data_IF_244677709036
#
_entry.id   IF_244677709036
#
_cell.length_a   1.000
_cell.length_b   1.000
_cell.length_c   1.000
_cell.angle_alpha   90.00
_cell.angle_beta   90.00
_cell.angle_gamma   90.00
#
_symmetry.space_group_name_H-M   'P 1'
#
loop_
_entity.id
_entity.type
_entity.pdbx_description
1 polymer ?
#
# COMPACT_ATOMS: atom_id res chain seq x y z
N UNK A 1 1.99 -4.95 9.75
CA UNK A 1 2.89 -3.28 10.18
C UNK A 1 3.88 -3.81 10.20
N UNK A 2 4.20 -2.65 8.88
CA UNK A 2 5.90 -2.36 8.41
C UNK A 2 6.23 -1.26 8.59
N UNK A 3 6.23 0.23 9.24
CA UNK A 3 6.92 0.61 9.67
C UNK A 3 6.92 1.53 11.12
N UNK A 4 7.03 0.42 12.04
CA UNK A 4 6.60 0.69 13.99
C UNK A 4 8.55 1.21 14.10
N UNK A 5 9.58 0.44 13.70
CA UNK A 5 10.69 0.39 13.86
C UNK A 5 11.79 1.21 13.00
N UNK A 6 11.25 2.48 12.38
CA UNK A 6 12.52 3.40 11.72
C UNK A 6 12.14 4.25 13.18
N UNK A 7 13.24 4.67 13.82
CA UNK A 7 13.20 5.98 14.37
C UNK A 7 14.28 6.98 13.87
N UNK A 8 14.71 7.21 12.37
CA UNK A 8 14.91 8.05 11.79
C UNK A 8 13.89 7.86 10.42
N UNK A 9 12.73 9.15 10.93
CA UNK A 9 11.91 9.64 9.70
C UNK A 9 12.26 10.16 8.88
N UNK A 10 13.36 11.35 8.90
CA UNK A 10 13.64 12.34 8.36
C UNK A 10 14.64 12.27 7.12
N UNK A 11 15.25 10.99 7.09
CA UNK A 11 15.99 10.62 5.46
C UNK A 11 15.53 10.07 4.37
N UNK A 12 15.03 11.33 3.97
CA UNK A 12 14.06 11.40 3.02
C UNK A 12 14.74 10.25 1.64
N UNK A 13 15.69 9.90 1.85
CA UNK A 13 16.34 9.15 0.61
C UNK A 13 16.05 7.12 1.29
N UNK A 14 15.53 7.19 2.13
CA UNK A 14 15.45 6.05 2.81
C UNK A 14 13.98 5.38 2.44
N UNK A 15 12.84 6.53 1.50
CA UNK A 15 11.70 6.12 1.03
C UNK A 15 11.65 6.07 -0.33
N UNK A 16 12.46 5.75 -0.88
CA UNK A 16 12.80 5.29 -2.66
C UNK A 16 11.91 4.14 -2.52
N UNK A 17 11.47 4.03 -4.09
CA UNK A 17 10.80 2.82 -4.30
C UNK A 17 11.62 1.07 -4.31
N UNK A 18 13.43 1.81 -4.61
CA UNK A 18 13.85 0.49 -4.17
C UNK A 18 14.11 0.13 -2.84
N UNK A 19 13.90 0.82 -1.74
CA UNK A 19 14.63 0.87 -0.35
C UNK A 19 12.33 -0.20 0.43
N UNK A 20 11.61 0.23 -0.23
CA UNK A 20 10.08 -0.21 -0.36
C UNK A 20 10.29 -1.43 -0.97
N UNK A 21 10.30 -1.59 -1.55
CA UNK A 21 10.48 -3.19 -2.54
C UNK A 21 11.25 -3.91 -1.73
N UNK A 22 12.07 -3.79 -1.61
CA UNK A 22 13.31 -4.19 -0.47
C UNK A 22 12.76 -4.76 0.60
N UNK A 23 12.15 -3.50 1.25
CA UNK A 23 11.45 -4.26 2.87
C UNK A 23 10.34 -5.15 2.06
N UNK A 24 9.30 -4.92 1.10
CA UNK A 24 8.47 -6.26 0.68
C UNK A 24 9.30 -7.45 0.64
N UNK A 25 10.23 -7.13 -0.04
CA UNK A 25 10.68 -8.80 -0.32
C UNK A 25 11.48 -9.24 0.95
N UNK A 26 12.18 -8.24 1.97
CA UNK A 26 12.52 -8.94 3.05
C UNK A 26 11.17 -10.07 4.07
N UNK A 27 10.12 -8.99 4.06
CA UNK A 27 9.10 -9.49 4.44
C UNK A 27 8.28 -10.77 4.00
N UNK A 28 8.36 -10.99 2.33
CA UNK A 28 7.78 -12.24 1.88
C UNK A 28 9.06 -13.54 2.31
N UNK A 29 10.38 -13.49 2.42
CA UNK A 29 11.61 -13.97 3.02
C UNK A 29 10.83 -14.06 4.31
N UNK A 30 10.93 -13.43 5.13
CA UNK A 30 10.85 -13.60 6.18
C UNK A 30 9.72 -14.31 6.74
N UNK A 31 8.28 -14.28 5.61
CA UNK A 31 7.21 -15.60 6.16
C UNK A 31 7.28 -16.63 5.49
N UNK A 32 8.51 -17.00 4.80
CA UNK A 32 8.98 -18.22 3.98
C UNK A 32 7.49 -18.10 2.72
N UNK A 33 7.33 -16.99 2.21
CA UNK A 33 6.84 -17.24 1.18
C UNK A 33 7.11 -16.73 -0.40
N UNK A 34 7.78 -17.71 -1.10
CA UNK A 34 8.06 -17.72 -2.15
C UNK A 34 7.81 -16.48 -3.40
N UNK A 35 6.27 -16.88 -3.36
CA UNK A 35 5.40 -16.06 -4.37
C UNK A 35 4.08 -15.49 -3.88
N UNK A 36 3.61 -14.37 -4.12
CA UNK A 36 2.31 -14.00 -3.58
C UNK A 36 1.09 -13.23 -4.43
N UNK A 37 0.20 -12.85 -4.66
CA UNK A 37 -0.94 -12.29 -5.02
C UNK A 37 -0.66 -11.11 -4.49
N UNK A 38 -0.61 -9.40 -4.99
CA UNK A 38 -0.30 -8.38 -4.57
C UNK A 38 -1.49 -7.44 -4.99
N UNK A 39 -2.23 -6.65 -3.83
CA UNK A 39 -2.92 -5.59 -4.22
C UNK A 39 -2.20 -4.21 -3.76
N UNK A 40 -2.61 -3.63 -4.76
CA UNK A 40 -2.00 -1.96 -4.41
C UNK A 40 -3.42 -1.30 -4.83
N UNK A 41 -3.29 0.02 -3.80
CA UNK A 41 -3.63 1.07 -3.67
C UNK A 41 -3.13 2.47 -3.94
N UNK A 42 -2.97 3.45 -4.80
CA UNK A 42 -2.51 5.07 -4.45
C UNK A 42 -0.88 4.64 -4.30
N UNK A 43 -0.14 5.11 -3.32
CA UNK A 43 1.29 4.80 -3.43
C UNK A 43 1.62 3.49 -3.53
N UNK A 44 0.95 2.55 -2.41
CA UNK A 44 0.61 1.43 -2.93
C UNK A 44 0.92 0.59 -3.58
N UNK A 45 -0.07 0.92 -5.25
CA UNK A 45 -0.34 0.57 -6.57
C UNK A 45 1.27 1.29 -6.92
N UNK A 46 1.91 2.07 -6.99
CA UNK A 46 3.06 3.08 -7.18
C UNK A 46 4.06 1.56 -7.24
N UNK A 47 4.37 1.67 -5.90
CA UNK A 47 4.81 0.02 -5.22
C UNK A 47 4.70 -1.03 -6.03
N UNK A 48 3.53 -1.51 -6.13
CA UNK A 48 3.32 -2.61 -6.61
C UNK A 48 3.81 -3.08 -8.03
N UNK A 49 3.64 -1.69 -8.94
CA UNK A 49 4.60 -1.61 -9.51
C UNK A 49 5.98 -1.96 -9.79
N UNK A 50 6.52 -1.22 -9.23
CA UNK A 50 7.48 -1.60 -8.91
C UNK A 50 8.78 -2.76 -9.20
N UNK A 51 7.44 -3.32 -8.02
CA UNK A 51 7.62 -4.70 -7.34
C UNK A 51 7.71 -5.38 -8.58
N UNK A 52 6.82 -5.79 -9.44
CA UNK A 52 6.60 -6.57 -10.45
C UNK A 52 8.01 -6.33 -11.97
N UNK A 53 8.25 -4.56 -11.84
CA UNK A 53 9.26 -4.75 -12.85
C UNK A 53 10.50 -5.62 -11.88
N UNK A 54 10.83 -5.02 -11.02
CA UNK A 54 11.81 -5.29 -9.88
C UNK A 54 11.90 -6.74 -10.00
N UNK A 55 10.95 -7.27 -9.33
CA UNK A 55 10.86 -8.92 -8.87
C UNK A 55 9.44 -9.75 -9.51
N UNK A 56 9.16 -9.36 -10.38
CA UNK A 56 8.25 -10.14 -11.47
C UNK A 56 8.12 -11.72 -10.50
N UNK A 57 9.41 -12.38 -10.28
CA UNK A 57 9.86 -13.66 -10.05
C UNK A 57 8.88 -13.59 -8.73
N UNK A 58 8.42 -12.51 -7.84
CA UNK A 58 7.76 -12.94 -6.40
C UNK A 58 6.18 -12.69 -6.88
N UNK A 59 5.71 -12.48 -7.34
CA UNK A 59 4.55 -12.12 -7.86
C UNK A 59 3.56 -12.77 -8.85
N UNK A 60 2.95 -13.70 -8.11
CA UNK A 60 1.75 -14.22 -9.11
C UNK A 60 0.57 -13.86 -10.35
N UNK A 61 0.34 -12.61 -9.33
CA UNK A 61 -0.92 -11.89 -10.04
C UNK A 61 -1.16 -10.02 -9.73
N UNK A 62 -1.19 -9.11 -9.91
CA UNK A 62 -1.48 -7.67 -9.43
C UNK A 62 -3.07 -7.53 -9.42
N UNK A 63 -3.60 -7.27 -8.58
CA UNK A 63 -4.95 -6.12 -8.46
C UNK A 63 -4.35 -4.94 -8.19
N UNK A 64 -4.49 -3.83 -9.07
CA UNK A 64 -3.95 -2.21 -9.02
C UNK A 64 -5.48 -1.49 -9.14
N UNK A 65 -5.60 -0.51 -7.85
CA UNK A 65 -6.05 0.57 -7.65
C UNK A 65 -6.07 1.34 -7.87
N UNK A 66 -6.55 3.11 -8.75
CA UNK A 66 -6.34 3.90 -8.61
C UNK A 66 -5.36 4.23 -9.89
N UNK A 67 -4.19 3.77 -9.35
CA UNK A 67 -2.98 4.38 -9.92
C UNK A 67 -2.55 3.85 -11.27
N UNK A 68 -2.32 4.00 -12.38
CA UNK A 68 -2.51 3.15 -13.91
C UNK A 68 -0.77 2.70 -13.48
N UNK A 69 -0.21 2.26 -14.28
CA UNK A 69 1.61 2.28 -14.84
C UNK A 69 1.47 3.13 -15.69
N UNK A 70 2.32 4.59 -15.41
CA UNK A 70 2.50 5.80 -16.14
C UNK A 70 3.56 5.19 -16.30
N UNK A 71 4.09 4.88 -17.32
CA UNK A 71 5.75 4.00 -17.68
C UNK A 71 6.29 5.62 -17.67
N UNK A 72 6.41 6.71 -18.98
CA UNK A 72 6.74 7.90 -18.90
C UNK A 72 7.27 8.50 -17.56
N UNK A 73 6.26 8.88 -16.60
CA UNK A 73 6.46 9.43 -15.53
C UNK A 73 7.47 8.59 -14.17
N UNK A 74 6.99 6.92 -14.03
CA UNK A 74 7.54 6.26 -12.96
C UNK A 74 8.81 5.56 -13.86
N UNK A 75 8.74 5.74 -14.93
CA UNK A 75 10.39 5.36 -15.44
C UNK A 75 10.88 5.95 -16.38
N UNK A 76 12.59 6.61 -17.06
CA UNK A 76 12.52 7.27 -18.09
C UNK A 76 12.27 6.27 -19.23
N UNK A 77 11.06 6.37 -19.60
CA UNK A 77 10.66 5.63 -20.91
C UNK A 77 10.72 7.35 -22.62
N UNK A 78 11.50 6.99 -23.48
CA UNK A 78 11.60 7.97 -24.61
C UNK A 78 12.37 8.98 -24.93
N UNK A 79 12.65 9.61 -25.77
CA UNK A 79 13.35 10.62 -25.55
C UNK A 79 13.23 12.22 -25.29
N UNK A 80 11.58 12.25 -24.95
CA UNK A 80 11.18 13.71 -24.60
C UNK A 80 10.57 13.52 -22.85
N UNK A 81 11.46 12.28 -22.05
CA UNK A 81 11.05 12.04 -20.85
C UNK A 81 11.45 13.04 -20.08
N UNK A 82 11.08 13.57 -19.03
CA UNK A 82 10.95 14.24 -18.06
C UNK A 82 11.08 13.78 -16.83
N UNK A 83 11.50 14.53 -15.56
CA UNK A 83 11.44 14.11 -14.02
C UNK A 83 10.34 14.21 -14.08
N UNK A 84 9.81 13.14 -13.11
CA UNK A 84 8.38 13.23 -12.50
C UNK A 84 7.63 14.34 -12.20
N UNK A 85 8.46 14.87 -11.26
CA UNK A 85 7.95 16.43 -10.70
C UNK A 85 8.00 17.08 -11.72
N UNK A 86 8.99 17.13 -12.73
CA UNK A 86 8.51 18.02 -13.91
C UNK A 86 7.41 18.11 -14.44
N UNK A 87 7.09 16.38 -15.20
CA UNK A 87 5.99 16.45 -15.43
C UNK A 87 4.22 17.43 -14.78
N UNK A 88 4.42 16.84 -13.67
CA UNK A 88 2.98 17.54 -12.96
C UNK A 88 3.83 18.55 -13.00
N UNK A 89 4.67 19.46 -12.59
CA UNK A 89 4.59 20.82 -12.58
C UNK A 89 4.26 21.83 -13.91
N UNK A 90 4.86 20.87 -15.13
CA UNK A 90 3.96 21.32 -16.67
C UNK A 90 2.92 20.82 -16.71
N UNK A 91 2.14 20.31 -16.12
CA UNK A 91 0.80 19.87 -16.45
C UNK A 91 -0.41 20.67 -15.77
N UNK A 92 0.20 21.04 -13.64
CA UNK A 92 -1.19 21.54 -13.07
C UNK A 92 -0.24 22.70 -12.72
N UNK A 93 1.28 23.11 -13.34
CA UNK A 93 1.45 24.43 -12.25
C UNK A 93 2.61 23.99 -11.17
N UNK A 94 3.00 25.40 -10.55
CA UNK A 94 4.21 24.99 -9.49
C UNK A 94 3.00 24.69 -7.89
N UNK A 95 1.70 25.14 -8.02
CA UNK A 95 0.83 25.03 -6.94
C UNK A 95 0.29 23.48 -6.65
N UNK A 96 0.63 22.58 -7.28
CA UNK A 96 0.05 20.93 -7.43
C UNK A 96 0.78 20.18 -6.52
N UNK A 97 -0.04 19.68 -5.63
CA UNK A 97 0.47 18.77 -4.24
C UNK A 97 1.74 18.30 -4.24
N UNK A 98 1.69 17.18 -5.64
CA UNK A 98 2.69 16.72 -5.84
C UNK A 98 3.93 17.36 -5.74
N UNK A 99 3.88 18.90 -6.29
CA UNK A 99 5.01 19.58 -6.58
C UNK A 99 5.14 19.95 -5.14
N UNK A 100 4.11 20.47 -4.56
CA UNK A 100 4.62 21.24 -3.22
C UNK A 100 4.81 20.04 -2.14
N UNK A 101 4.63 19.11 -2.08
CA UNK A 101 5.34 18.24 -1.14
C UNK A 101 6.80 18.18 -1.50
N UNK A 102 7.40 18.15 -2.41
CA UNK A 102 8.69 18.13 -2.67
C UNK A 102 9.67 18.80 -1.58
N UNK A 103 9.30 20.01 -1.32
CA UNK A 103 9.98 21.08 -0.04
C UNK A 103 10.16 20.05 1.24
N UNK A 104 11.29 19.69 2.03
CA UNK A 104 10.92 19.58 3.22
C UNK A 104 10.26 20.40 4.06
N UNK A 105 9.88 20.07 4.88
CA UNK A 105 9.14 21.43 5.85
C UNK A 105 8.06 22.11 5.66
N UNK A 106 7.60 22.23 4.20
CA UNK A 106 6.70 22.95 3.12
C UNK A 106 5.29 22.32 3.81
N UNK A 107 5.43 21.31 3.36
CA UNK A 107 3.80 20.49 3.07
C UNK A 107 3.11 20.23 4.75
N UNK A 108 4.61 20.09 5.57
CA UNK A 108 4.18 19.71 6.89
C UNK A 108 3.91 20.77 7.62
N UNK A 109 3.90 22.25 7.96
CA UNK A 109 3.10 23.12 8.08
C UNK A 109 1.85 22.85 8.48
N UNK A 110 1.06 22.64 6.67
CA UNK A 110 0.05 22.22 6.48
C UNK A 110 -0.81 20.90 7.04
N UNK A 111 0.18 20.23 7.52
CA UNK A 111 0.11 18.65 7.71
C UNK A 111 0.52 17.95 8.79
N UNK A 112 0.34 19.19 10.17
CA UNK A 112 1.09 19.15 11.67
C UNK A 112 0.36 17.77 11.98
N UNK A 113 0.89 16.86 13.26
CA UNK A 113 0.17 16.05 13.92
C UNK A 113 -1.30 16.67 14.60
N UNK A 114 -0.71 17.92 15.67
CA UNK A 114 -1.76 18.58 16.00
C UNK A 114 -3.22 18.95 15.23
N UNK A 115 -3.18 18.85 13.84
CA UNK A 115 -4.26 18.98 13.09
C UNK A 115 -4.49 17.29 12.27
N UNK A 116 -3.83 16.46 12.81
CA UNK A 116 -4.09 15.31 12.15
C UNK A 116 -5.22 14.90 12.34
N UNK A 117 -6.34 14.89 13.32
CA UNK A 117 -7.94 14.26 13.01
C UNK A 117 -8.43 15.27 11.71
N UNK A 118 -8.66 16.45 11.63
CA UNK A 118 -8.76 17.38 10.70
C UNK A 118 -8.40 16.87 9.08
N UNK A 119 -7.41 16.82 8.83
CA UNK A 119 -6.54 16.18 7.56
C UNK A 119 -6.71 15.23 7.16
N UNK A 120 -7.44 13.94 8.15
CA UNK A 120 -7.44 12.61 7.78
C UNK A 120 -9.12 12.55 7.67
N UNK A 121 -9.71 13.65 8.56
CA UNK A 121 -11.17 13.67 7.61
C UNK A 121 -11.22 14.07 6.27
N UNK A 122 -10.58 15.30 6.07
CA UNK A 122 -10.43 15.78 4.67
C UNK A 122 -10.07 14.52 3.60
N UNK A 123 -9.08 14.17 4.07
CA UNK A 123 -8.96 12.99 3.02
C UNK A 123 -9.89 12.02 2.78
N UNK A 124 -10.41 11.27 3.86
CA UNK A 124 -11.57 10.16 4.03
C UNK A 124 -12.64 10.60 3.53
N UNK A 125 -12.85 12.05 3.37
CA UNK A 125 -13.98 12.55 2.75
C UNK A 125 -13.48 12.76 1.22
N UNK A 126 -12.53 13.13 0.31
CA UNK A 126 -12.34 13.26 -0.18
C UNK A 126 -12.39 14.66 -1.14
N UNK A 127 -11.60 15.54 0.06
CA UNK A 127 -12.27 16.78 0.40
C UNK A 127 -10.96 17.52 0.42
N UNK A 128 -9.51 16.93 0.49
CA UNK A 128 -8.52 17.56 0.80
C UNK A 128 -7.80 18.11 -0.47
N UNK A 129 -7.40 19.40 -0.26
CA UNK A 129 -7.07 20.08 -1.53
C UNK A 129 -5.55 20.58 -2.15
N UNK A 130 -5.09 20.50 -3.31
CA UNK A 130 -3.95 21.57 -3.24
C UNK A 130 -3.69 22.02 -2.36
N UNK A 131 -5.16 23.52 -2.17
CA UNK A 131 -4.40 24.75 -1.48
C UNK A 131 -4.21 24.33 -0.19
N UNK A 132 -4.28 23.36 0.19
CA UNK A 132 -4.22 22.85 2.08
C UNK A 132 -2.52 22.00 1.77
N UNK A 133 -2.47 21.27 0.59
CA UNK A 133 -0.40 21.10 0.33
C UNK A 133 0.05 22.34 0.33
N UNK A 134 0.68 22.55 1.88
CA UNK A 134 1.57 23.46 2.42
C UNK A 134 1.60 24.72 2.85
N UNK A 135 0.63 24.60 2.95
CA UNK A 135 -0.33 26.13 3.60
C UNK A 135 -0.83 25.34 5.15
N UNK A 136 -0.47 26.19 6.56
CA UNK A 136 -0.97 26.75 7.72
C UNK A 136 -2.58 26.83 7.32
N UNK A 137 -3.33 25.81 8.06
CA UNK A 137 -4.98 25.69 8.08
C UNK A 137 -5.67 27.16 7.77
N UNK A 138 -6.28 27.57 6.98
CA UNK A 138 -7.27 28.54 6.49
C UNK A 138 -7.77 28.68 8.00
N UNK A 139 -8.01 30.06 8.38
CA UNK A 139 -8.66 30.48 9.29
C UNK A 139 -10.33 30.88 9.27
N UNK A 140 -10.52 30.36 8.23
CA UNK A 140 -11.99 30.19 8.07
C UNK A 140 -12.39 29.06 7.60
N UNK A 141 -12.47 28.03 8.52
CA UNK A 141 -13.30 26.84 8.70
C UNK A 141 -14.68 26.39 8.71
N UNK A 142 -15.72 27.65 8.14
CA UNK A 142 -16.80 27.94 8.35
C UNK A 142 -17.46 27.63 6.98
N UNK A 143 -17.38 26.38 7.13
CA UNK A 143 -17.91 25.77 5.94
C UNK A 143 -17.84 24.46 4.93
N UNK A 144 -16.91 23.61 5.87
CA UNK A 144 -17.13 22.14 5.91
C UNK A 144 -18.48 21.47 6.34
N UNK A 145 -18.88 20.99 5.16
CA UNK A 145 -20.34 20.26 5.57
C UNK A 145 -19.75 18.76 6.63
N UNK A 146 -19.96 19.42 7.90
CA UNK A 146 -19.56 18.07 9.06
C UNK A 146 -19.91 16.20 8.67
N UNK A 147 -20.94 16.37 7.65
CA UNK A 147 -21.97 15.13 7.45
C UNK A 147 -20.02 14.36 6.84
N UNK A 148 -19.82 12.64 7.37
CA UNK A 148 -19.33 11.93 6.80
C UNK A 148 -19.81 11.30 5.46
N UNK A 149 -19.09 10.59 4.42
CA UNK A 149 -19.71 9.88 3.89
C UNK A 149 -20.28 8.31 4.20
N UNK A 150 -21.29 7.65 3.54
CA UNK A 150 -21.41 6.62 4.44
C UNK A 150 -20.67 5.45 4.26
N UNK A 151 -19.78 5.34 4.06
CA UNK A 151 -18.85 4.18 3.78
C UNK A 151 -17.39 4.50 5.39
N UNK A 152 -17.69 6.04 5.89
CA UNK A 152 -16.44 6.31 7.02
C UNK A 152 -16.97 6.29 7.97
N UNK A 153 -17.16 6.02 9.26
CA UNK A 153 -17.31 6.60 10.76
C UNK A 153 -16.74 7.37 11.27
N UNK A 154 -16.74 8.20 11.93
CA UNK A 154 -16.12 9.01 13.28
C UNK A 154 -15.16 8.03 13.83
N UNK A 155 -15.25 6.97 14.15
CA UNK A 155 -14.12 6.04 14.84
C UNK A 155 -12.74 5.86 13.65
N UNK A 156 -13.25 5.30 12.70
CA UNK A 156 -12.45 5.23 11.56
C UNK A 156 -11.31 6.68 11.40
N UNK A 157 -11.56 7.64 10.70
CA UNK A 157 -11.40 8.97 11.30
C UNK A 157 -10.47 9.41 12.24
N UNK A 158 -10.81 9.06 13.72
CA UNK A 158 -9.96 8.68 14.87
C UNK A 158 -9.10 7.67 14.87
N UNK A 159 -9.42 6.80 14.14
CA UNK A 159 -8.28 5.88 13.93
C UNK A 159 -7.05 6.04 13.57
N UNK A 160 -7.41 6.73 12.33
CA UNK A 160 -6.08 6.86 10.89
C UNK A 160 -5.63 8.33 11.72
N UNK A 161 -6.74 9.18 12.50
CA UNK A 161 -5.61 10.35 13.07
C UNK A 161 -4.87 10.09 14.16
N UNK A 162 -4.80 9.12 15.03
CA UNK A 162 -4.64 8.64 16.23
C UNK A 162 -3.28 8.19 15.58
N UNK A 163 -2.98 7.73 14.55
CA UNK A 163 -1.49 7.20 13.83
C UNK A 163 -0.74 8.51 13.08
N UNK A 164 -1.38 9.23 12.84
CA UNK A 164 -0.29 10.67 12.34
C UNK A 164 -0.25 11.53 13.38
N UNK A 165 -1.08 11.98 14.57
CA UNK A 165 -0.89 12.38 15.79
C UNK A 165 0.64 12.22 16.36
N UNK A 166 1.09 10.83 15.84
CA UNK A 166 2.09 10.07 16.83
C UNK A 166 3.29 10.54 15.80
N UNK A 167 2.71 9.79 14.61
CA UNK A 167 4.00 10.19 13.84
C UNK A 167 4.44 10.57 13.08
N UNK A 168 3.07 11.93 12.61
CA UNK A 168 3.70 12.97 11.86
C UNK A 168 3.00 13.00 10.57
N UNK A 169 3.33 13.29 9.19
CA UNK A 169 3.00 13.04 7.92
C UNK A 169 4.45 13.26 7.46
N UNK A 170 5.15 13.03 7.58
CA UNK A 170 6.71 13.25 6.99
C UNK A 170 7.14 12.03 6.24
N UNK A 171 6.88 10.88 6.70
CA UNK A 171 7.58 9.37 6.14
C UNK A 171 6.28 9.36 4.83
N UNK A 172 4.96 9.41 5.14
CA UNK A 172 4.19 9.63 3.96
C UNK A 172 4.61 10.57 2.74
N UNK A 173 5.04 11.75 3.19
CA UNK A 173 5.55 12.96 2.30
C UNK A 173 7.04 12.27 1.42
N UNK A 174 7.48 11.76 2.17
CA UNK A 174 9.02 11.40 1.50
C UNK A 174 9.05 10.55 0.44
N UNK A 175 7.53 9.73 0.33
CA UNK A 175 7.26 8.69 -0.94
C UNK A 175 7.54 9.89 -1.99
N UNK A 176 6.67 11.03 -2.23
CA UNK A 176 6.32 12.04 -3.14
C UNK A 176 8.19 12.71 -3.19
N UNK A 177 8.73 12.73 -2.53
CA UNK A 177 10.09 13.72 -2.14
C UNK A 177 11.17 12.77 -2.91
N UNK A 178 10.39 10.99 -3.30
CA UNK A 178 11.76 10.50 -3.79
C UNK A 178 10.86 10.14 -5.17
N UNK A 179 10.24 10.45 -6.13
CA UNK A 179 9.19 10.07 -7.34
C UNK A 179 10.82 10.49 -8.44
N UNK A 180 11.25 11.75 -8.34
CA UNK A 180 12.23 12.14 -9.69
C UNK A 180 13.54 10.61 -9.09
N UNK A 181 14.10 10.74 -7.76
CA UNK A 181 14.80 9.41 -7.70
C UNK A 181 14.54 8.11 -8.08
N UNK A 182 13.21 7.80 -7.87
CA UNK A 182 12.51 6.68 -8.53
C UNK A 182 12.72 6.63 -9.86
N UNK A 183 12.12 7.71 -10.53
CA UNK A 183 12.63 7.98 -11.83
C UNK A 183 14.02 7.79 -12.37
N UNK A 184 15.22 8.42 -11.75
CA UNK A 184 16.77 7.83 -12.38
C UNK A 184 17.14 6.65 -12.12
N UNK A 185 16.94 6.07 -10.88
CA UNK A 185 16.99 4.77 -10.64
C UNK A 185 16.32 3.50 -11.19
N UNK A 186 15.32 4.11 -11.72
CA UNK A 186 15.05 2.81 -12.41
C UNK A 186 14.85 2.45 -14.34
N UNK A 187 15.73 4.13 -14.75
CA UNK A 187 16.52 4.20 -15.88
C UNK A 187 16.87 2.77 -16.23
N UNK A 188 17.67 1.74 -15.66
CA UNK A 188 18.04 0.51 -16.50
C UNK A 188 16.39 -0.29 -16.90
N UNK A 189 15.26 0.02 -16.90
CA UNK A 189 13.95 -0.50 -16.84
C UNK A 189 13.40 0.40 -17.89
N UNK A 190 14.07 1.54 -18.67
CA UNK A 190 13.00 2.12 -19.70
C UNK A 190 12.49 1.61 -20.40
N UNK A 191 12.91 0.40 -21.08
CA UNK A 191 12.55 -0.59 -22.36
C UNK A 191 11.63 -1.36 -21.38
N UNK A 192 11.45 -1.78 -20.37
CA UNK A 192 10.70 -2.70 -19.21
C UNK A 192 9.52 -2.86 -19.95
N UNK A 193 8.54 -3.85 -19.74
CA UNK A 193 6.97 -4.26 -19.54
C UNK A 193 6.35 -4.70 -18.14
N UNK A 194 5.57 -4.48 -17.93
CA UNK A 194 4.59 -5.02 -16.90
C UNK A 194 4.42 -6.43 -17.18
N UNK A 195 5.11 -8.01 -16.83
CA UNK A 195 5.14 -9.12 -17.78
C UNK A 195 4.17 -9.77 -16.46
N UNK A 196 3.51 -9.48 -15.52
CA UNK A 196 2.72 -9.91 -14.33
C UNK A 196 0.76 -10.01 -15.08
N UNK A 197 0.59 -11.06 -15.43
CA UNK A 197 -0.98 -11.03 -14.95
C UNK A 197 -1.60 -9.95 -14.13
N UNK A 198 -1.88 -9.03 -14.61
CA UNK A 198 -2.95 -7.67 -13.94
C UNK A 198 -4.18 -7.86 -14.38
N UNK A 199 -4.79 -7.10 -13.22
CA UNK A 199 -6.33 -5.98 -12.93
C UNK A 199 -6.14 -5.02 -12.10
N UNK A 200 -6.88 -3.59 -13.45
CA UNK A 200 -6.66 -2.36 -13.00
C UNK A 200 -8.26 -2.51 -12.51
N UNK A 201 -8.20 -1.72 -11.85
CA UNK A 201 -9.77 -1.32 -10.89
C UNK A 201 -9.47 0.32 -10.95
N UNK A 202 -10.35 1.13 -11.07
CA UNK A 202 -10.19 2.39 -10.80
C UNK A 202 -11.81 3.24 -10.64
N UNK A 203 -11.73 4.43 -9.32
CA UNK A 203 -13.15 5.05 -9.73
C UNK A 203 -13.49 5.85 -10.96
N UNK A 204 -14.39 6.66 -11.28
CA UNK A 204 -14.72 7.03 -12.19
C UNK A 204 -14.60 8.81 -11.79
N UNK A 205 -14.91 8.79 -10.56
CA UNK A 205 -14.55 10.26 -9.93
C UNK A 205 -12.76 10.33 -9.29
N UNK A 206 -12.33 9.39 -9.34
CA UNK A 206 -10.74 9.05 -8.95
C UNK A 206 -9.95 10.25 -9.39
N UNK A 207 -9.13 11.23 -9.05
CA UNK A 207 -8.43 11.73 -9.70
C UNK A 207 -7.54 11.50 -10.07
N UNK A 208 -6.85 10.36 -10.03
CA UNK A 208 -5.91 9.76 -10.84
C UNK A 208 -6.45 9.33 -12.13
N UNK A 209 -7.69 8.72 -12.63
CA UNK A 209 -7.98 9.01 -13.23
C UNK A 209 -8.43 9.84 -14.24
N UNK A 210 -8.69 11.01 -13.86
CA UNK A 210 -8.36 12.40 -14.64
C UNK A 210 -7.31 13.02 -14.83
N UNK A 211 -5.74 12.29 -14.83
CA UNK A 211 -4.57 12.84 -15.35
C UNK A 211 -4.94 13.50 -16.58
N UNK A 212 -4.16 14.29 -16.88
CA UNK A 212 -4.13 14.38 -18.48
C UNK A 212 -3.71 13.12 -19.06
N UNK A 213 -4.59 12.83 -19.88
CA UNK A 213 -4.15 11.58 -20.92
C UNK A 213 -4.48 10.03 -20.67
N UNK A 214 -4.46 10.39 -19.20
CA UNK A 214 -4.68 9.23 -18.54
C UNK A 214 -5.82 8.04 -19.13
N UNK A 215 -6.78 8.72 -19.05
CA UNK A 215 -7.93 7.62 -20.13
C UNK A 215 -8.23 7.15 -21.18
N UNK A 216 -7.22 8.00 -21.93
CA UNK A 216 -6.69 7.56 -23.26
C UNK A 216 -5.35 6.76 -22.78
N UNK A 217 -4.52 6.77 -22.18
CA UNK A 217 -3.78 6.00 -21.93
C UNK A 217 -4.44 4.35 -21.87
N UNK A 218 -5.21 4.44 -21.09
CA UNK A 218 -5.54 3.46 -20.26
C UNK A 218 -6.76 2.24 -21.63
N UNK A 219 -7.55 3.23 -22.28
CA UNK A 219 -8.68 2.79 -23.01
C UNK A 219 -8.31 2.81 -24.62
N UNK A 220 -6.73 3.50 -25.29
CA UNK A 220 -6.92 3.42 -26.46
C UNK A 220 -5.59 2.47 -26.86
N UNK A 221 -5.01 1.31 -25.76
CA UNK A 221 -4.49 0.63 -25.25
C UNK A 221 -2.66 1.13 -25.06
N UNK A 222 -2.53 2.28 -25.00
CA UNK A 222 -1.36 2.40 -24.14
C UNK A 222 -0.88 1.57 -23.04
N UNK A 223 -1.95 1.22 -22.10
CA UNK A 223 -1.57 0.26 -20.45
C UNK A 223 -1.59 -1.12 -21.10
N UNK A 224 -2.42 -1.49 -21.89
CA UNK A 224 -2.25 -2.78 -22.40
C UNK A 224 -0.56 -2.83 -23.21
N UNK A 225 -0.14 -2.09 -23.86
CA UNK A 225 0.97 -2.19 -24.65
C UNK A 225 2.56 -2.40 -23.56
N UNK A 226 1.81 -1.72 -22.48
CA UNK A 226 2.93 -1.30 -20.93
C UNK A 226 2.83 -2.51 -20.57
N UNK A 227 1.64 -3.40 -20.51
CA UNK A 227 1.18 -4.11 -19.54
C UNK A 227 0.62 -5.33 -20.25
N UNK A 228 0.90 -6.02 -21.29
CA UNK A 228 0.69 -7.11 -21.79
C UNK A 228 -0.27 -8.27 -21.47
N UNK A 229 -0.38 -8.13 -20.07
CA UNK A 229 -0.92 -9.23 -19.30
C UNK A 229 -2.33 -8.81 -18.96
N UNK A 230 -2.48 -7.58 -18.98
CA UNK A 230 -3.62 -6.52 -18.32
C UNK A 230 -5.33 -7.38 -18.86
N UNK A 231 -5.66 -7.66 -17.54
CA UNK A 231 -7.79 -7.83 -18.02
C UNK A 231 -7.58 -6.54 -18.41
N UNK A 232 -9.27 -6.76 -18.63
CA UNK A 232 -10.46 -5.49 -18.80
C UNK A 232 -10.25 -4.84 -17.54
N UNK A 233 -9.69 -3.39 -17.78
CA UNK A 233 -10.07 -2.39 -17.01
C UNK A 233 -11.53 -2.36 -16.28
N UNK A 234 -11.63 -2.36 -14.90
CA UNK A 234 -13.11 -1.72 -14.44
C UNK A 234 -13.07 -0.05 -14.21
N UNK A 235 -13.59 -0.08 -14.17
CA UNK A 235 -14.56 1.60 -13.90
C UNK A 235 -15.43 1.66 -12.94
N UNK A 236 -15.12 1.69 -11.92
CA UNK A 236 -16.55 1.56 -11.01
C UNK A 236 -16.93 3.15 -11.45
N UNK A 237 -18.57 3.10 -11.07
CA UNK A 237 -19.55 3.87 -11.11
C UNK A 237 -19.88 4.68 -9.91
N UNK A 238 -20.03 6.01 -9.95
CA UNK A 238 -19.71 7.00 -8.77
C UNK A 238 -18.59 6.34 -7.54
N UNK A 239 -17.64 6.41 -7.93
CA UNK A 239 -16.86 6.20 -6.82
C UNK A 239 -15.24 6.72 -7.29
N UNK A 240 -14.68 7.33 -6.02
CA UNK A 240 -13.86 8.68 -6.01
C UNK A 240 -12.29 7.52 -5.82
N UNK A 241 -11.98 8.28 -5.07
CA UNK A 241 -9.90 7.52 -4.53
C UNK A 241 -9.99 6.67 -3.66
N UNK A 242 -10.87 6.42 -2.96
CA UNK A 242 -10.89 5.53 -1.85
C UNK A 242 -11.79 4.40 -2.33
N UNK A 243 -11.49 3.84 -3.55
CA UNK A 243 -12.38 2.91 -4.31
C UNK A 243 -13.05 1.62 -3.39
N UNK A 244 -11.51 0.85 -2.65
CA UNK A 244 -11.69 0.13 -1.75
C UNK A 244 -12.32 0.12 -0.56
N UNK A 245 -12.66 1.63 0.09
CA UNK A 245 -13.56 1.62 0.98
C UNK A 245 -15.05 2.53 0.40
N UNK A 246 -15.05 2.88 -0.24
CA UNK A 246 -16.12 3.51 -1.12
C UNK A 246 -17.18 2.63 -1.27
N UNK A 247 -16.77 1.51 -2.01
CA UNK A 247 -17.37 0.05 -2.89
C UNK A 247 -16.27 -1.23 -2.77
N UNK A 248 -16.43 -1.23 -1.38
CA UNK A 248 -15.77 -2.70 -0.62
C UNK A 248 -15.86 -3.75 -1.04
N UNK A 249 -17.36 -3.88 -1.02
CA UNK A 249 -17.74 -5.25 -1.71
C UNK A 249 -17.34 -5.80 -3.24
N UNK A 250 -17.49 -4.47 -3.83
CA UNK A 250 -17.58 -4.68 -5.41
C UNK A 250 -15.87 -4.62 -5.88
N UNK A 251 -14.96 -4.24 -5.09
CA UNK A 251 -13.68 -4.24 -5.29
C UNK A 251 -12.96 -5.20 -4.82
N UNK A 252 -13.52 -6.30 -3.32
CA UNK A 252 -12.93 -7.53 -3.00
C UNK A 252 -13.67 -8.79 -3.94
N UNK A 253 -15.10 -8.40 -4.96
CA UNK A 253 -15.48 -9.54 -5.45
C UNK A 253 -14.42 -9.39 -6.71
N UNK A 254 -13.80 -8.24 -7.35
CA UNK A 254 -13.46 -8.22 -8.14
C UNK A 254 -11.95 -9.19 -7.94
N UNK A 255 -11.30 -8.57 -6.86
CA UNK A 255 -9.96 -8.95 -6.51
C UNK A 255 -10.48 -10.66 -6.45
N UNK A 256 -11.16 -11.18 -5.43
CA UNK A 256 -11.41 -12.73 -5.64
C UNK A 256 -11.71 -13.22 -7.07
N UNK A 257 -12.67 -12.98 -8.01
CA UNK A 257 -13.24 -13.77 -9.17
C UNK A 257 -11.93 -13.33 -10.07
N UNK A 258 -11.22 -12.65 -9.73
CA UNK A 258 -9.42 -12.46 -10.62
C UNK A 258 -8.67 -13.43 -9.95
N UNK A 259 -8.22 -13.65 -8.45
CA UNK A 259 -7.30 -14.97 -8.32
C UNK A 259 -7.85 -15.61 -8.57
N UNK A 260 -9.54 -16.46 -8.54
CA UNK A 260 -9.78 -17.68 -8.53
C UNK A 260 -9.82 -17.78 -9.91
N UNK A 261 -9.80 -17.43 -10.93
CA UNK A 261 -9.85 -17.40 -12.57
C UNK A 261 -8.16 -17.40 -13.25
N UNK A 262 -7.41 -17.70 -12.06
CA UNK A 262 -5.99 -17.65 -12.73
C UNK A 262 -5.81 -19.15 -13.08
N UNK A 263 -5.06 -19.16 -14.30
CA UNK A 263 -4.70 -21.16 -14.73
C UNK A 263 -4.21 -21.78 -14.13
N UNK A 264 -3.81 -22.92 -13.65
CA UNK A 264 -3.54 -23.32 -12.56
C UNK A 264 -2.15 -23.89 -13.15
N UNK A 265 -1.44 -23.66 -13.76
CA UNK A 265 -0.26 -24.14 -14.02
C UNK A 265 0.49 -22.33 -13.74
N UNK A 266 -0.05 -21.53 -13.28
CA UNK A 266 0.39 -20.39 -12.76
C UNK A 266 0.79 -20.18 -11.07
N UNK A 267 0.77 -21.30 -10.58
CA UNK A 267 0.58 -21.63 -8.84
C UNK A 267 0.96 -23.21 -8.41
N UNK A 268 2.52 -22.81 -8.41
CA UNK A 268 2.81 -24.15 -8.11
C UNK A 268 2.56 -23.94 -6.35
N UNK A 269 1.46 -23.97 -5.77
CA UNK A 269 1.64 -24.56 -4.10
C UNK A 269 2.12 -25.81 -3.80
N UNK A 270 3.29 -25.09 -3.14
CA UNK A 270 3.69 -26.13 -2.54
C UNK A 270 2.84 -26.26 -1.11
N UNK A 271 2.33 -26.97 -1.26
CA UNK A 271 1.27 -27.52 0.30
C UNK A 271 2.57 -28.19 1.38
N UNK A 272 3.06 -27.53 1.99
CA UNK A 272 3.43 -27.64 3.30
C UNK A 272 2.86 -26.71 4.10
N UNK A 273 2.01 -26.77 5.03
CA UNK A 273 1.44 -28.06 6.37
C UNK A 273 0.22 -28.24 6.71
N UNK A 274 -0.10 -29.53 6.48
CA UNK A 274 -1.22 -30.40 7.06
C UNK A 274 -0.71 -30.29 8.33
N UNK A 275 -0.87 -29.66 9.45
CA UNK A 275 -1.02 -30.32 10.69
C UNK A 275 -2.51 -31.01 10.60
N UNK A 276 -2.47 -31.97 10.54
CA UNK A 276 -3.57 -32.83 10.95
C UNK A 276 -3.64 -33.00 12.54
N UNK A 277 -4.48 -31.74 13.13
CA UNK A 277 -4.95 -32.45 14.38
C UNK A 277 -5.99 -33.58 14.68
N UNK A 278 -5.81 -34.37 14.35
CA UNK A 278 -6.49 -35.92 14.62
C UNK A 278 -6.36 -36.42 16.19
N UNK A 279 -6.55 -36.13 16.94
CA UNK A 279 -6.40 -36.70 18.22
C UNK A 279 -7.75 -36.19 19.26
N UNK A 280 -8.48 -37.10 18.81
CA UNK A 280 -10.37 -37.46 19.40
C UNK A 280 -9.88 -37.39 21.09
N UNK A 281 -10.62 -36.42 22.05
CA UNK A 281 -10.51 -36.84 22.97
C UNK A 281 -11.01 -37.83 24.31
N UNK A 282 -10.48 -38.74 25.12
CA UNK A 282 -11.27 -39.64 26.38
C UNK A 282 -11.03 -39.24 27.49
N UNK A 283 -12.10 -39.18 28.20
CA UNK A 283 -11.57 -39.06 29.62
C UNK A 283 -11.37 -39.82 30.19
N UNK A 284 -10.92 -39.91 31.59
CA UNK A 284 -9.91 -40.88 32.44
C UNK A 284 -11.18 -41.85 32.62
N UNK A 285 -10.20 -42.85 33.68
CA UNK A 285 -10.66 -43.22 35.05
C UNK A 285 -9.55 -43.55 36.07
N UNK A 286 -9.28 -42.93 37.33
CA UNK A 286 -8.72 -43.07 38.38
C UNK A 286 -8.11 -45.04 38.49
N UNK A 287 -7.26 -45.07 38.88
CA UNK A 287 -7.06 -46.16 40.30
C UNK A 287 -5.67 -45.89 41.01
N UNK A 288 -6.38 -45.98 42.33
CA UNK A 288 -5.55 -45.71 43.36
C UNK A 288 -4.98 -47.21 43.92
N UNK A 289 -4.60 -47.10 45.07
CA UNK A 289 -3.30 -48.49 46.04
C UNK A 289 -2.14 -48.41 45.20
N UNK A 290 -1.12 -49.17 45.85
CA UNK A 290 -1.10 -48.44 47.75
C UNK A 290 0.54 -48.76 48.09
N UNK A 291 0.76 -48.60 49.52
CA UNK A 291 2.12 -48.30 49.67
C UNK A 291 2.73 -49.85 50.38
N UNK A 292 3.87 -49.79 50.18
CA UNK A 292 5.05 -49.81 51.54
C UNK A 292 6.65 -49.56 51.81
N UNK A 293 7.06 -50.01 52.51
CA UNK A 293 7.67 -48.69 53.87
C UNK A 293 9.06 -49.65 53.67
N UNK A 294 10.03 -49.04 54.53
CA UNK A 294 11.33 -49.05 55.46
C UNK A 294 12.63 -49.76 54.56
N UNK A 295 13.61 -48.78 54.50
CA UNK A 295 14.41 -48.92 55.54
C UNK A 295 15.31 -47.65 56.30
N UNK A 296 15.64 -47.57 57.12
CA UNK A 296 16.51 -46.52 58.00
C UNK A 296 17.97 -46.64 57.74
N UNK A 297 18.80 -45.70 57.87
CA UNK A 297 19.36 -45.49 58.97
C UNK A 297 20.74 -44.57 58.89
N UNK A 298 21.11 -43.85 60.01
CA UNK A 298 21.08 -42.51 60.59
C UNK A 298 22.48 -41.70 60.66
N UNK A 299 22.40 -40.95 61.66
CA UNK A 299 23.26 -39.94 62.15
C UNK A 299 24.36 -38.90 61.22
N UNK A 300 24.73 -37.53 61.87
CA UNK A 300 25.49 -37.19 62.57
C UNK A 300 25.31 -35.63 62.71
N UNK A 301 24.97 -34.45 63.93
CA UNK A 301 25.22 -33.86 64.09
C UNK A 301 25.98 -32.54 63.99
N UNK A 302 26.02 -30.96 63.60
CA UNK A 302 26.97 -29.85 63.90
C UNK A 302 27.97 -29.70 63.23
N UNK A 303 28.58 -28.43 63.05
CA UNK A 303 28.14 -27.01 63.24
C UNK A 303 27.26 -26.60 62.19
#
# INVERSE_FOLDING_TARGET
MLNTQRTDWSTVSAYSAFHIVGDVVGLLDALGLDKVFVVGHDWGATIAWYLCLFRPDRVIALVNTSVAFMRHVMIRAGPDAVKTTEYFRRAYGPTYYIVRFQEPGVAEQGLSPANARYTMKKILCNRYTDEEAGHERPSTADGDNDLLPSWVTEADVDYYASVFEKTGFTGGLNYYRNMDRNWEHAAPWSDAKVTVPTKFIVGDGDITYHWPGIQDYIHKGGFKADVPLLEDVVVIPGAGHLTQQEKADEVSKHIHDFIANLPSNSVSFHRQIAIQNTAKGRYYPHLSLSSQKKRKNPHRDAI
#
